data_IF_791471790491
#
_entry.id   IF_791471790491
#
_cell.length_a   1.000
_cell.length_b   1.000
_cell.length_c   1.000
_cell.angle_alpha   90.00
_cell.angle_beta   90.00
_cell.angle_gamma   90.00
#
_symmetry.space_group_name_H-M   'P 1'
#
loop_
_entity.id
_entity.type
_entity.pdbx_description
1 polymer ?
#
# COMPACT_ATOMS: atom_id res chain seq x y z
N UNK A 1 19.02 -6.70 15.98
CA UNK A 1 18.07 -7.61 16.95
C UNK A 1 16.50 -7.07 16.17
N UNK A 2 15.69 -8.06 15.71
CA UNK A 2 14.50 -8.42 15.26
C UNK A 2 13.55 -7.41 15.94
N UNK A 3 12.69 -6.20 15.30
CA UNK A 3 11.97 -5.56 16.03
C UNK A 3 10.88 -6.48 15.67
N UNK A 4 10.19 -6.88 17.47
CA UNK A 4 8.92 -7.61 17.48
C UNK A 4 7.89 -7.16 17.49
N UNK A 5 7.42 -6.95 16.53
CA UNK A 5 6.00 -7.04 15.74
C UNK A 5 5.26 -7.12 16.91
N UNK A 6 3.87 -5.68 16.70
CA UNK A 6 2.73 -5.91 17.41
C UNK A 6 1.99 -7.59 17.77
N UNK A 7 1.69 -8.16 19.39
CA UNK A 7 1.15 -9.03 18.75
C UNK A 7 -0.79 -8.42 19.15
N UNK A 8 -1.27 -9.13 18.32
CA UNK A 8 -2.94 -8.93 18.65
C UNK A 8 -3.41 -10.08 19.06
N UNK A 9 -2.95 -10.91 19.59
CA UNK A 9 -3.83 -12.20 20.39
C UNK A 9 -4.68 -13.04 19.62
N UNK A 10 -4.69 -13.08 18.15
CA UNK A 10 -5.39 -13.68 17.24
C UNK A 10 -4.16 -14.83 17.14
N UNK A 11 -5.14 -16.13 16.60
CA UNK A 11 -4.53 -17.15 16.21
C UNK A 11 -3.86 -16.90 14.43
N UNK A 12 -2.62 -16.86 14.04
CA UNK A 12 -2.52 -16.71 12.64
C UNK A 12 -1.68 -17.59 11.85
N UNK A 13 -1.64 -17.84 11.02
CA UNK A 13 -1.22 -18.79 9.77
C UNK A 13 -0.32 -18.14 9.25
N UNK A 14 1.32 -18.76 8.56
CA UNK A 14 1.62 -17.61 7.89
C UNK A 14 1.68 -18.31 6.61
N UNK A 15 1.38 -17.20 5.82
CA UNK A 15 0.87 -17.19 4.10
C UNK A 15 2.62 -17.77 3.63
N UNK A 16 2.28 -18.29 2.38
CA UNK A 16 3.48 -19.53 2.18
C UNK A 16 4.28 -18.60 1.60
N UNK A 17 5.46 -18.88 1.15
CA UNK A 17 6.22 -18.36 0.53
C UNK A 17 6.85 -19.54 -0.79
N UNK A 18 7.03 -18.85 -2.01
CA UNK A 18 7.10 -19.72 -3.00
C UNK A 18 7.83 -19.25 -4.18
N UNK A 19 7.96 -19.68 -5.15
CA UNK A 19 8.52 -19.03 -6.29
C UNK A 19 7.45 -18.96 -6.84
N UNK A 20 7.96 -18.12 -7.82
CA UNK A 20 6.51 -17.98 -8.88
C UNK A 20 6.57 -18.68 -10.23
N UNK A 21 7.18 -19.77 -10.32
CA UNK A 21 7.61 -21.01 -11.37
C UNK A 21 6.59 -22.17 -10.53
N UNK A 22 6.47 -22.10 -9.17
CA UNK A 22 5.84 -23.19 -8.85
C UNK A 22 4.33 -23.11 -9.15
N UNK A 23 3.48 -24.46 -9.31
CA UNK A 23 2.29 -24.66 -10.09
C UNK A 23 1.45 -24.85 -8.71
N UNK A 24 2.28 -24.67 -7.40
CA UNK A 24 1.12 -24.82 -6.32
C UNK A 24 0.92 -23.19 -6.07
N UNK A 25 2.24 -22.45 -6.34
CA UNK A 25 1.48 -20.90 -6.61
C UNK A 25 0.99 -20.07 -7.10
N UNK A 26 0.77 -21.02 -8.46
CA UNK A 26 -0.37 -20.38 -9.71
C UNK A 26 -1.47 -20.89 -9.23
N UNK A 27 -1.84 -22.08 -8.94
CA UNK A 27 -3.42 -22.33 -8.15
C UNK A 27 -3.47 -21.40 -7.04
N UNK A 28 -2.98 -20.76 -6.30
CA UNK A 28 -3.13 -20.42 -5.27
C UNK A 28 -3.45 -18.55 -5.52
N UNK A 29 -3.09 -17.90 -6.97
CA UNK A 29 -3.14 -17.26 -7.62
C UNK A 29 -4.87 -17.41 -8.08
N UNK A 30 -4.69 -18.34 -8.88
CA UNK A 30 -6.46 -19.07 -9.31
C UNK A 30 -7.33 -18.86 -8.70
N UNK A 31 -7.17 -19.41 -7.11
CA UNK A 31 -7.85 -19.70 -6.23
C UNK A 31 -8.50 -18.38 -5.61
N UNK A 32 -7.80 -17.37 -5.64
CA UNK A 32 -7.79 -16.22 -4.91
C UNK A 32 -7.12 -15.93 -3.82
N UNK A 33 -6.10 -16.77 -3.34
CA UNK A 33 -6.11 -17.14 -2.05
C UNK A 33 -4.05 -16.72 -1.54
N UNK A 34 -3.38 -15.78 -0.98
CA UNK A 34 -2.27 -15.07 -0.49
C UNK A 34 -1.44 -16.11 -0.65
N UNK A 35 -0.49 -15.52 -1.22
CA UNK A 35 1.12 -16.18 -1.60
C UNK A 35 2.24 -15.09 -1.67
N UNK A 36 3.07 -15.19 -0.81
CA UNK A 36 4.68 -14.24 -1.11
C UNK A 36 5.11 -15.10 -2.07
N UNK A 37 5.42 -14.27 -3.34
CA UNK A 37 6.06 -14.81 -4.70
C UNK A 37 7.64 -14.75 -4.61
N UNK A 38 8.64 -15.37 -4.37
CA UNK A 38 10.36 -15.31 -4.92
C UNK A 38 9.97 -15.51 -6.14
N UNK A 39 10.83 -14.52 -6.50
CA UNK A 39 11.82 -15.00 -8.12
C UNK A 39 10.96 -13.98 -8.95
N UNK A 40 10.18 -12.94 -8.78
CA UNK A 40 9.15 -12.72 -9.90
C UNK A 40 9.81 -11.48 -11.00
N UNK A 41 11.11 -11.51 -9.94
CA UNK A 41 11.94 -9.97 -10.29
C UNK A 41 11.04 -8.68 -10.69
N UNK A 42 9.40 -8.64 -10.40
CA UNK A 42 7.97 -7.90 -10.66
C UNK A 42 8.72 -6.58 -10.57
N UNK A 43 9.42 -5.86 -10.13
CA UNK A 43 9.82 -4.23 -9.70
C UNK A 43 11.62 -4.22 -9.37
N UNK A 44 12.26 -5.60 -9.75
CA UNK A 44 13.63 -5.21 -10.02
C UNK A 44 14.43 -4.03 -10.13
N UNK A 45 14.10 -3.76 -10.93
CA UNK A 45 14.23 -2.22 -11.42
C UNK A 45 14.54 -1.53 -10.41
N UNK A 46 13.22 -1.06 -9.58
CA UNK A 46 13.28 -0.69 -8.31
C UNK A 46 13.95 -0.48 -7.40
N UNK A 47 14.68 -1.73 -6.95
CA UNK A 47 15.57 -2.30 -5.54
C UNK A 47 16.26 -1.68 -5.74
N UNK A 48 16.70 -0.42 -6.23
CA UNK A 48 17.81 0.85 -5.88
C UNK A 48 17.23 2.19 -5.81
N UNK A 49 15.51 2.05 -5.28
CA UNK A 49 14.78 3.66 -5.45
C UNK A 49 15.29 3.64 -3.27
N UNK A 50 16.02 4.05 -2.81
CA UNK A 50 16.16 4.74 -1.66
C UNK A 50 15.41 6.00 -1.56
N UNK A 51 15.41 6.82 -0.41
CA UNK A 51 14.84 8.17 -0.16
C UNK A 51 15.70 9.31 -0.80
N UNK A 52 17.05 9.61 -1.12
CA UNK A 52 17.49 9.76 -1.64
C UNK A 52 17.76 9.95 -3.17
N UNK A 53 17.48 8.87 -3.90
CA UNK A 53 17.59 8.52 -5.44
C UNK A 53 15.97 9.11 -5.78
N UNK A 54 14.82 9.05 -4.95
CA UNK A 54 13.70 9.51 -5.46
C UNK A 54 13.36 11.23 -5.22
N UNK A 55 14.41 11.29 -4.26
CA UNK A 55 14.74 12.77 -4.12
C UNK A 55 15.05 13.33 -5.49
N UNK A 56 16.05 12.73 -5.50
CA UNK A 56 16.84 13.08 -6.88
C UNK A 56 15.85 13.24 -9.01
N UNK A 57 15.20 12.15 -8.42
CA UNK A 57 14.57 11.57 -9.73
C UNK A 57 12.93 11.46 -9.85
N UNK A 58 12.26 11.37 -8.98
CA UNK A 58 10.57 11.60 -8.33
C UNK A 58 10.31 12.80 -9.49
N UNK A 59 11.06 14.15 -9.40
CA UNK A 59 10.61 15.18 -9.86
C UNK A 59 10.11 16.45 -8.96
N UNK A 60 9.70 17.17 -9.72
CA UNK A 60 8.97 18.67 -8.65
C UNK A 60 7.88 18.92 -8.79
N UNK A 61 6.98 17.98 -8.70
CA UNK A 61 5.42 18.02 -8.37
C UNK A 61 5.43 17.75 -7.02
N UNK A 62 4.34 17.92 -6.93
CA UNK A 62 3.38 18.53 -5.19
C UNK A 62 2.85 16.19 -5.28
N UNK A 63 3.27 15.83 -3.80
CA UNK A 63 2.98 14.06 -3.67
C UNK A 63 1.98 14.38 -2.93
N UNK A 64 1.20 13.29 -2.84
CA UNK A 64 0.00 13.49 -1.71
C UNK A 64 0.59 12.48 -0.22
N UNK A 65 0.71 13.40 0.55
CA UNK A 65 0.94 13.08 1.84
C UNK A 65 0.10 12.91 2.59
N UNK A 66 0.00 11.89 3.72
CA UNK A 66 -1.02 11.82 5.33
C UNK A 66 0.25 11.83 5.83
N UNK A 67 -0.40 12.82 7.00
CA UNK A 67 0.03 13.33 8.49
C UNK A 67 -0.21 13.07 9.67
N UNK A 68 0.42 12.64 10.77
CA UNK A 68 -0.77 12.34 11.82
C UNK A 68 0.36 12.21 13.07
N UNK A 69 0.20 12.80 14.12
CA UNK A 69 0.71 12.55 15.32
C UNK A 69 0.70 10.72 16.09
N UNK A 70 -0.87 10.13 15.18
CA UNK A 70 -0.65 8.65 15.34
C UNK A 70 0.02 8.09 14.64
N UNK A 71 0.25 6.61 14.85
CA UNK A 71 0.42 5.75 14.06
C UNK A 71 -0.18 5.06 12.92
N UNK A 72 -1.54 5.63 13.27
CA UNK A 72 -2.80 4.87 12.42
C UNK A 72 -3.04 5.68 11.22
N UNK A 73 -3.20 5.15 10.31
CA UNK A 73 -3.10 5.89 9.17
C UNK A 73 -4.50 5.53 8.45
N UNK A 74 -5.82 5.27 9.11
CA UNK A 74 -7.16 5.33 8.54
C UNK A 74 -7.52 5.88 7.41
N UNK A 75 -7.61 5.10 6.43
CA UNK A 75 -8.05 5.97 4.90
C UNK A 75 -9.56 6.86 4.99
N UNK A 76 -9.71 7.50 4.28
CA UNK A 76 -11.11 8.30 4.41
C UNK A 76 -11.43 9.19 3.15
N UNK A 77 -13.20 8.77 2.40
CA UNK A 77 -13.03 9.12 1.69
C UNK A 77 -13.90 10.78 1.34
N UNK A 78 -13.25 11.60 1.31
CA UNK A 78 -13.55 12.96 1.37
C UNK A 78 -14.86 13.57 0.72
N UNK A 79 -15.12 12.36 -0.50
CA UNK A 79 -16.56 12.58 -1.22
C UNK A 79 -17.66 12.62 -0.19
N UNK A 80 -17.33 11.58 0.50
CA UNK A 80 -18.41 11.22 1.53
C UNK A 80 -18.36 11.81 2.77
N UNK A 81 -17.67 12.52 3.06
CA UNK A 81 -17.76 13.37 4.22
C UNK A 81 -18.41 15.01 3.37
N UNK A 82 -18.29 15.35 2.55
CA UNK A 82 -18.71 16.43 1.80
C UNK A 82 -20.39 15.98 1.60
N UNK A 83 -20.91 14.83 0.81
CA UNK A 83 -21.70 14.04 0.39
C UNK A 83 -22.77 13.87 1.31
N UNK A 84 -22.39 13.20 2.82
CA UNK A 84 -23.32 13.30 3.80
C UNK A 84 -23.29 14.29 4.74
N UNK A 85 -22.75 15.30 4.57
CA UNK A 85 -22.28 16.52 5.84
C UNK A 85 -21.94 16.38 6.72
N UNK A 86 -21.47 15.37 7.11
CA UNK A 86 -20.47 15.06 8.57
C UNK A 86 -19.83 15.78 9.02
N UNK A 87 -20.78 16.68 9.96
CA UNK A 87 -20.28 17.99 10.56
C UNK A 87 -19.38 17.00 11.82
N UNK A 88 -18.12 17.60 12.58
CA UNK A 88 -17.39 17.19 13.16
C UNK A 88 -16.53 16.40 13.06
N UNK A 89 -16.61 15.87 11.60
CA UNK A 89 -15.62 14.52 11.41
C UNK A 89 -14.35 14.80 11.26
N UNK A 90 -13.42 14.34 12.65
CA UNK A 90 -12.19 14.32 12.47
C UNK A 90 -11.41 13.66 12.00
N UNK A 91 -10.57 13.65 11.23
CA UNK A 91 -10.10 12.57 10.26
C UNK A 91 -8.83 12.54 10.60
N UNK A 92 -8.10 10.98 10.49
CA UNK A 92 -7.47 10.36 11.66
C UNK A 92 -5.89 10.63 11.11
N UNK A 93 -5.73 10.86 9.66
CA UNK A 93 -4.60 11.72 9.40
C UNK A 93 -4.73 12.76 7.98
N UNK A 94 -4.33 13.84 8.65
CA UNK A 94 -4.67 14.72 7.34
C UNK A 94 -3.84 14.62 6.46
N UNK A 95 -4.54 14.66 4.74
CA UNK A 95 -3.90 14.81 3.49
C UNK A 95 -3.09 16.59 3.61
N UNK A 96 -1.73 15.87 2.64
CA UNK A 96 -1.44 17.47 2.49
C UNK A 96 -0.27 17.21 1.26
N UNK A 97 -0.16 18.22 0.50
CA UNK A 97 0.50 17.97 -0.79
C UNK A 97 2.25 18.59 -0.76
N UNK A 98 2.94 18.11 -0.83
CA UNK A 98 4.26 18.40 -0.36
C UNK A 98 4.81 17.86 -1.78
N UNK A 99 6.68 18.59 -1.66
CA UNK A 99 7.91 17.96 -2.62
C UNK A 99 8.56 16.72 -1.56
N UNK A 100 8.85 15.91 -2.65
CA UNK A 100 8.99 14.99 -2.30
C UNK A 100 10.75 15.30 -1.34
N UNK A 101 11.63 16.34 -1.71
CA UNK A 101 12.57 17.01 -0.83
C UNK A 101 11.81 17.39 0.55
N UNK A 102 10.67 17.61 0.35
CA UNK A 102 10.44 17.99 2.09
C UNK A 102 9.97 17.19 2.58
N UNK A 103 9.07 16.35 1.97
CA UNK A 103 8.85 14.83 2.71
C UNK A 103 10.18 14.01 3.17
N UNK A 104 10.96 14.15 2.45
CA UNK A 104 12.50 13.24 2.92
C UNK A 104 13.45 13.94 3.92
N UNK A 105 13.31 15.41 4.63
CA UNK A 105 13.48 16.04 5.33
C UNK A 105 12.66 15.66 6.37
N UNK A 106 11.31 15.73 6.38
CA UNK A 106 10.10 15.74 7.45
C UNK A 106 10.23 13.68 8.26
N UNK A 107 10.45 13.10 7.11
CA UNK A 107 10.91 11.85 7.74
C UNK A 107 12.25 11.52 8.52
N UNK A 108 13.10 12.51 8.03
CA UNK A 108 14.38 12.69 8.95
C UNK A 108 14.07 13.12 10.20
N UNK A 109 13.16 14.41 10.22
CA UNK A 109 12.91 14.73 11.40
C UNK A 109 12.05 14.23 12.62
N UNK A 110 12.59 14.85 14.01
CA UNK A 110 11.70 14.42 14.96
C UNK A 110 10.64 15.12 15.54
N UNK A 111 9.72 15.82 14.53
CA UNK A 111 8.63 16.89 15.14
C UNK A 111 7.54 16.16 16.25
N UNK A 112 7.54 14.82 16.28
CA UNK A 112 6.21 14.11 16.81
C UNK A 112 5.55 13.27 15.70
N UNK A 113 5.63 13.83 14.73
CA UNK A 113 4.48 13.92 13.52
C UNK A 113 4.96 12.08 12.78
N UNK A 114 4.06 11.35 11.75
CA UNK A 114 4.37 10.52 11.53
C UNK A 114 3.86 10.77 9.97
N UNK A 115 4.74 10.43 8.76
CA UNK A 115 4.16 11.05 7.84
C UNK A 115 3.73 9.22 6.45
N UNK A 116 3.06 9.41 5.78
CA UNK A 116 3.00 8.21 4.92
C UNK A 116 2.33 8.90 3.41
N UNK A 117 3.44 8.90 2.52
CA UNK A 117 3.30 9.20 1.15
C UNK A 117 2.44 8.14 0.51
N UNK A 118 1.17 8.63 -0.16
CA UNK A 118 0.49 7.68 -1.18
C UNK A 118 -0.12 8.28 -2.56
N UNK A 119 1.03 8.05 -3.26
CA UNK A 119 0.94 8.26 -4.39
C UNK A 119 0.92 7.67 -5.62
N UNK A 120 -0.09 7.65 -6.34
CA UNK A 120 -0.37 6.95 -8.03
C UNK A 120 1.18 7.48 -8.91
N UNK A 121 2.05 6.97 -9.87
CA UNK A 121 2.62 6.92 -10.67
C UNK A 121 2.14 7.29 -11.39
N UNK A 122 2.37 8.25 -12.41
CA UNK A 122 2.19 8.91 -13.36
C UNK A 122 3.08 9.42 -14.18
N UNK A 123 2.49 9.83 -15.29
CA UNK A 123 3.67 10.58 -16.60
C UNK A 123 3.88 11.83 -16.21
N UNK A 124 3.79 12.40 -14.97
CA UNK A 124 4.34 13.74 -14.05
C UNK A 124 5.96 13.04 -13.64
N UNK A 125 5.93 12.01 -13.17
CA UNK A 125 7.03 11.32 -12.57
C UNK A 125 8.84 11.59 -13.66
N UNK A 126 9.78 11.66 -12.54
CA UNK A 126 11.14 11.99 -13.52
C UNK A 126 11.79 11.42 -14.59
N UNK A 127 12.44 11.36 -15.56
CA UNK A 127 12.10 10.76 -16.77
C UNK A 127 13.39 9.45 -16.11
N UNK A 128 13.94 9.51 -15.41
CA UNK A 128 14.48 7.63 -14.57
C UNK A 128 13.67 6.94 -13.40
N UNK A 129 12.74 7.76 -13.42
CA UNK A 129 11.68 6.52 -12.57
C UNK A 129 10.94 5.98 -14.14
N UNK A 130 10.10 6.79 -15.09
CA UNK A 130 9.85 6.24 -16.30
C UNK A 130 10.96 4.87 -17.00
N UNK A 131 12.01 4.91 -17.06
CA UNK A 131 12.95 3.97 -17.16
C UNK A 131 12.87 2.86 -16.11
N UNK A 132 12.65 2.96 -15.04
CA UNK A 132 12.47 1.85 -14.06
C UNK A 132 11.47 1.01 -13.95
N UNK A 133 10.18 1.75 -14.37
CA UNK A 133 8.52 1.11 -14.72
C UNK A 133 8.66 0.83 -15.53
N UNK A 134 9.29 1.02 -17.11
CA UNK A 134 9.29 0.13 -18.36
C UNK A 134 10.30 -1.09 -18.25
N UNK A 135 10.83 -1.09 -17.22
CA UNK A 135 11.95 -2.44 -17.03
C UNK A 135 11.06 -3.16 -15.98
N UNK A 136 10.08 -2.63 -15.35
CA UNK A 136 9.29 -3.87 -14.81
C UNK A 136 9.13 -4.83 -15.38
N UNK A 137 8.34 -6.09 -14.65
CA UNK A 137 8.19 -7.56 -15.13
C UNK A 137 7.18 -7.24 -15.71
N UNK A 138 6.78 -6.47 -16.31
CA UNK A 138 5.04 -6.71 -16.93
C UNK A 138 4.84 -8.18 -17.99
N UNK A 139 6.12 -8.35 -18.51
CA UNK A 139 5.50 -10.00 -19.20
C UNK A 139 4.88 -10.93 -18.09
N UNK A 140 5.27 -11.18 -17.13
CA UNK A 140 5.04 -11.92 -16.09
C UNK A 140 3.18 -11.15 -15.93
N UNK A 141 3.61 -9.81 -15.03
CA UNK A 141 2.33 -9.44 -14.20
C UNK A 141 1.26 -9.48 -15.46
N UNK A 142 1.44 -9.22 -16.93
CA UNK A 142 0.12 -9.55 -17.61
C UNK A 142 -0.10 -10.79 -18.03
N UNK A 143 0.86 -11.66 -18.02
CA UNK A 143 0.55 -12.92 -18.30
C UNK A 143 -0.63 -13.23 -17.26
N UNK A 144 -0.02 -12.92 -15.73
CA UNK A 144 -0.85 -13.13 -14.28
C UNK A 144 -2.55 -12.72 -14.77
N UNK A 145 -2.49 -11.50 -15.29
CA UNK A 145 -4.19 -10.74 -15.44
C UNK A 145 -4.63 -11.53 -16.67
N UNK A 146 -4.25 -12.31 -17.70
CA UNK A 146 -4.50 -12.99 -18.62
C UNK A 146 -4.90 -14.08 -18.40
N UNK A 147 -4.25 -14.89 -17.28
CA UNK A 147 -4.99 -16.47 -17.02
C UNK A 147 -5.50 -16.14 -15.62
N UNK A 148 -5.83 -15.38 -15.53
CA UNK A 148 -6.91 -15.02 -14.03
C UNK A 148 -8.10 -14.24 -14.49
N UNK A 149 -7.91 -13.80 -16.17
CA UNK A 149 -9.14 -12.75 -16.32
C UNK A 149 -9.62 -11.25 -15.00
N UNK A 150 -8.61 -10.91 -15.03
CA UNK A 150 -8.15 -9.50 -13.83
C UNK A 150 -8.52 -8.44 -15.56
N UNK A 151 -9.30 -7.42 -14.53
CA UNK A 151 -9.68 -6.40 -15.75
C UNK A 151 -8.24 -5.46 -15.78
N UNK A 152 -8.33 -4.32 -16.72
CA UNK A 152 -7.26 -3.78 -16.53
C UNK A 152 -6.29 -3.21 -15.53
N UNK A 153 -5.21 -2.96 -15.59
CA UNK A 153 -4.12 -2.37 -14.55
C UNK A 153 -4.78 -1.12 -14.46
N UNK A 154 -5.27 -0.38 -13.03
CA UNK A 154 -5.88 0.62 -12.84
C UNK A 154 -4.60 1.96 -12.48
N UNK A 155 -3.57 1.33 -11.58
CA UNK A 155 -3.04 2.81 -11.38
C UNK A 155 -1.84 1.22 -10.49
N UNK A 156 -0.96 2.59 -10.36
CA UNK A 156 0.80 1.76 -9.25
C UNK A 156 0.74 2.97 -8.05
N UNK A 157 0.43 2.24 -7.35
CA UNK A 157 0.64 3.26 -6.33
C UNK A 157 1.73 2.96 -5.14
N UNK A 158 2.68 4.14 -4.85
CA UNK A 158 3.84 4.32 -4.34
C UNK A 158 3.10 4.52 -2.88
N UNK A 159 3.90 3.95 -2.18
CA UNK A 159 3.50 3.84 -0.58
C UNK A 159 5.11 3.78 -0.01
N UNK A 160 5.16 5.54 0.66
CA UNK A 160 6.80 5.31 1.82
C UNK A 160 6.29 6.59 3.14
N UNK A 161 6.58 5.48 3.99
CA UNK A 161 6.07 5.42 5.17
C UNK A 161 7.04 5.74 6.16
N UNK A 162 6.73 6.30 7.21
CA UNK A 162 7.60 6.48 8.68
C UNK A 162 7.46 4.86 9.70
N UNK A 163 8.48 4.50 10.04
CA UNK A 163 8.88 3.13 10.55
C UNK A 163 7.26 2.96 11.71
N UNK A 164 6.38 2.03 11.74
CA UNK A 164 5.94 1.83 12.45
C UNK A 164 4.21 1.73 12.55
N UNK A 165 4.25 2.83 11.14
CA UNK A 165 3.13 3.09 10.54
C UNK A 165 1.67 1.72 10.56
N UNK A 166 0.98 2.43 10.87
CA UNK A 166 -0.17 0.73 10.55
C UNK A 166 -1.02 1.49 9.51
N UNK A 167 -1.64 0.57 8.42
CA UNK A 167 -2.78 0.92 7.72
C UNK A 167 -3.74 -0.04 8.34
N UNK A 168 -4.98 0.24 8.98
CA UNK A 168 -5.39 -0.65 9.39
C UNK A 168 -6.32 -2.13 8.69
N UNK A 169 -7.00 -2.93 8.78
CA UNK A 169 -7.88 -3.73 8.57
C UNK A 169 -9.17 -3.13 7.14
N UNK A 170 -9.05 -3.44 6.18
CA UNK A 170 -9.70 -3.34 5.35
C UNK A 170 -9.30 -3.56 3.85
N UNK A 171 -10.68 -4.16 2.94
CA UNK A 171 -10.72 -4.62 1.66
C UNK A 171 -10.45 -3.73 0.48
N UNK A 172 -9.42 -3.91 -0.40
CA UNK A 172 -9.92 -3.16 -1.70
C UNK A 172 -10.69 -4.07 -2.84
N UNK A 173 -11.46 -3.45 -3.72
CA UNK A 173 -12.41 -3.95 -4.44
C UNK A 173 -11.90 -4.63 -5.99
N UNK A 174 -10.01 -4.58 -5.99
CA UNK A 174 -9.44 -5.36 -7.06
C UNK A 174 -8.14 -6.24 -6.40
N UNK A 175 -7.46 -6.50 -7.56
CA UNK A 175 -6.21 -7.96 -6.89
C UNK A 175 -5.15 -6.76 -6.92
N UNK A 176 -4.86 -6.94 -6.17
CA UNK A 176 -3.36 -6.45 -6.05
C UNK A 176 -2.18 -7.05 -6.06
N UNK A 177 -1.29 -6.59 -6.70
CA UNK A 177 0.21 -7.56 -6.46
C UNK A 177 1.26 -6.76 -6.09
N UNK A 178 1.32 -7.01 -4.31
CA UNK A 178 2.34 -5.79 -3.69
C UNK A 178 4.08 -5.96 -3.97
N UNK A 179 4.57 -5.31 -4.36
CA UNK A 179 5.98 -5.36 -4.65
C UNK A 179 6.74 -4.58 -3.56
N UNK A 180 6.91 -5.18 -2.51
CA UNK A 180 8.22 -5.02 -1.54
C UNK A 180 9.59 -3.83 -1.86
N UNK A 181 9.88 -2.81 -2.05
CA UNK A 181 11.24 -2.41 -1.89
C UNK A 181 12.33 -2.23 -1.23
N UNK A 182 11.75 -1.38 -0.39
CA UNK A 182 13.35 -0.62 1.32
C UNK A 182 11.82 -0.97 2.46
N UNK A 183 12.63 -1.92 3.28
CA UNK A 183 12.35 -2.26 4.35
C UNK A 183 11.22 -3.53 4.36
N UNK A 184 10.90 -3.76 5.96
CA UNK A 184 10.16 -4.26 6.31
C UNK A 184 8.53 -3.93 6.87
N UNK A 185 7.62 -4.95 5.90
CA UNK A 185 5.99 -4.73 6.40
C UNK A 185 5.90 -6.15 6.73
N UNK A 186 4.69 -6.21 7.93
CA UNK A 186 4.03 -7.54 8.32
C UNK A 186 2.83 -6.94 7.94
N UNK A 187 1.88 -7.78 7.35
CA UNK A 187 0.44 -8.17 6.51
C UNK A 187 -0.17 -9.15 7.36
N UNK A 188 -0.99 -8.53 7.49
CA UNK A 188 -2.13 -9.65 8.22
C UNK A 188 -3.45 -9.43 7.18
N UNK A 189 -3.85 -10.92 6.73
CA UNK A 189 -4.78 -11.11 5.56
C UNK A 189 -5.87 -11.93 6.53
N UNK A 190 -7.16 -11.50 6.04
CA UNK A 190 -8.30 -12.50 6.85
C UNK A 190 -9.46 -12.47 5.43
N UNK A 191 -9.83 -13.81 5.41
CA UNK A 191 -10.27 -14.05 4.14
C UNK A 191 -11.79 -13.79 4.14
N UNK A 192 -12.78 -13.30 3.07
CA UNK A 192 -13.90 -12.79 2.82
C UNK A 192 -14.61 -13.11 3.71
N UNK A 193 -14.56 -14.34 4.41
CA UNK A 193 -15.93 -15.16 4.91
C UNK A 193 -15.81 -14.66 6.23
N UNK A 194 -14.63 -13.78 6.94
CA UNK A 194 -14.53 -13.22 8.32
C UNK A 194 -15.04 -11.72 8.24
N UNK A 195 -16.13 -11.07 7.23
CA UNK A 195 -16.75 -10.18 7.19
C UNK A 195 -17.10 -9.72 8.31
N UNK A 196 -17.76 -10.64 8.76
CA UNK A 196 -18.82 -10.63 10.44
C UNK A 196 -18.12 -10.52 11.65
N UNK A 197 -16.66 -10.80 10.98
CA UNK A 197 -15.95 -10.74 12.85
C UNK A 197 -15.59 -8.97 12.43
N UNK A 198 -15.10 -8.40 11.36
CA UNK A 198 -14.15 -7.17 11.19
C UNK A 198 -14.73 -6.38 11.14
N UNK A 199 -16.58 -6.34 10.72
CA UNK A 199 -17.59 -5.03 11.04
C UNK A 199 -16.95 -3.85 10.75
N UNK A 200 -17.12 -3.86 8.86
CA UNK A 200 -16.55 -2.91 8.11
C UNK A 200 -17.52 -1.65 8.39
N UNK A 201 -17.05 -0.55 7.98
CA UNK A 201 -17.90 0.87 8.35
C UNK A 201 -19.15 0.57 7.10
N UNK A 202 -20.34 1.13 7.48
CA UNK A 202 -21.57 1.27 6.56
C UNK A 202 -21.27 2.00 5.53
N UNK A 203 -21.38 1.45 3.60
CA UNK A 203 -20.97 1.67 2.85
C UNK A 203 -20.77 3.52 2.43
N UNK A 204 -22.16 4.22 3.07
CA UNK A 204 -21.83 5.30 2.70
C UNK A 204 -20.88 6.42 3.72
N UNK A 205 -20.01 5.71 4.87
CA UNK A 205 -19.68 6.29 5.78
C UNK A 205 -18.27 6.34 4.90
N UNK A 206 -17.26 7.39 5.57
CA UNK A 206 -16.10 7.58 4.60
C UNK A 206 -14.81 7.02 4.83
N UNK A 207 -15.40 6.15 6.26
CA UNK A 207 -14.52 5.23 6.58
C UNK A 207 -15.02 3.67 5.77
N UNK A 208 -16.01 3.37 4.89
CA UNK A 208 -16.42 2.55 4.11
C UNK A 208 -15.23 1.54 3.37
N UNK A 209 -15.63 -0.02 3.69
CA UNK A 209 -14.26 -1.02 3.31
C UNK A 209 -13.26 -1.34 4.98
N UNK A 210 -13.21 -0.35 5.49
CA UNK A 210 -12.44 -0.40 6.40
C UNK A 210 -12.98 -0.82 8.20
N UNK A 211 -12.55 -1.82 8.92
CA UNK A 211 -13.01 -2.49 9.75
C UNK A 211 -13.16 -1.39 11.09
N UNK A 212 -13.90 -1.69 11.83
CA UNK A 212 -14.35 -0.63 12.95
C UNK A 212 -13.52 -1.05 14.20
N UNK A 213 -12.83 -2.02 14.09
CA UNK A 213 -12.37 -2.63 15.15
C UNK A 213 -10.44 -1.64 15.64
N UNK A 214 -10.47 -1.53 16.90
CA UNK A 214 -9.39 -0.97 17.42
C UNK A 214 -7.95 -2.08 17.68
#
# INVERSE_FOLDING_TARGET
MATAYKEYGIPLETVPRMSCNDKEAEKRIANMTPVILTETNLVSSALKWDLDYLVDNLGEEDFTVFVSSKRIFKYYDEGKVKEHKLEGFDPPAKRQEMKIREFAEKLKSNDGKRYYLQQSLNDAVGKNIVKDFLCFNWEWATKQQSQNSWGPLTSNLLLISTEGNITPAHYDEQQNLFGQLVGEKRFLLFAPEQFECLYPHPVWHPHDRQSQVD
#
